data_IF_767250536765
#
_entry.id   IF_767250536765
#
_cell.length_a   1.000
_cell.length_b   1.000
_cell.length_c   1.000
_cell.angle_alpha   90.00
_cell.angle_beta   90.00
_cell.angle_gamma   90.00
#
_symmetry.space_group_name_H-M   'P 1'
#
loop_
_entity.id
_entity.type
_entity.pdbx_description
1 polymer ?
#
# COMPACT_ATOMS: atom_id res chain seq x y z
N UNK A 1 -11.24 -12.14 8.89
CA UNK A 1 -10.95 -13.11 8.33
C UNK A 1 -9.77 -12.83 7.88
N UNK A 2 -8.92 -14.02 7.40
CA UNK A 2 -7.83 -13.99 6.35
C UNK A 2 -8.01 -13.65 5.25
N UNK A 3 -7.51 -12.82 4.33
CA UNK A 3 -7.83 -12.31 3.17
C UNK A 3 -6.80 -13.59 2.44
N UNK A 4 -7.80 -13.99 1.28
CA UNK A 4 -7.44 -15.01 0.29
C UNK A 4 -6.44 -14.38 -0.63
N UNK A 5 -5.29 -14.26 -1.06
CA UNK A 5 -4.89 -13.70 -2.07
C UNK A 5 -4.09 -14.82 -3.18
N UNK A 6 -4.49 -14.65 -4.58
CA UNK A 6 -4.05 -15.67 -5.35
C UNK A 6 -2.68 -15.10 -6.14
N UNK A 7 -1.70 -16.03 -6.24
CA UNK A 7 -0.46 -16.02 -6.71
C UNK A 7 -0.26 -16.36 -7.98
N UNK A 8 0.77 -15.72 -8.92
CA UNK A 8 1.08 -16.05 -10.07
C UNK A 8 1.47 -17.91 -10.13
N UNK A 9 0.87 -18.83 -10.67
CA UNK A 9 1.11 -19.95 -11.13
C UNK A 9 2.22 -19.98 -12.00
N UNK A 10 3.46 -20.84 -11.81
CA UNK A 10 4.29 -20.89 -12.55
C UNK A 10 4.05 -22.74 -13.51
N UNK A 11 3.34 -22.02 -14.87
CA UNK A 11 3.22 -24.01 -15.17
C UNK A 11 4.84 -23.89 -16.61
N UNK A 12 5.78 -24.64 -15.93
CA UNK A 12 6.97 -24.74 -16.93
C UNK A 12 7.82 -23.10 -16.78
N UNK A 13 8.15 -22.78 -17.86
CA UNK A 13 8.73 -21.21 -17.76
C UNK A 13 8.48 -20.19 -18.20
N UNK A 14 7.16 -20.26 -18.06
CA UNK A 14 6.06 -19.62 -18.09
C UNK A 14 5.11 -19.18 -16.65
N UNK A 15 5.26 -17.66 -16.88
CA UNK A 15 4.40 -17.33 -15.57
C UNK A 15 3.27 -16.58 -15.76
N UNK A 16 1.74 -17.54 -15.46
CA UNK A 16 0.68 -17.63 -15.82
C UNK A 16 0.13 -15.95 -14.97
N UNK A 17 -0.31 -14.44 -15.07
CA UNK A 17 -0.47 -13.51 -14.60
C UNK A 17 -1.97 -14.36 -13.32
N UNK A 18 -2.48 -13.69 -12.58
CA UNK A 18 -3.70 -13.47 -12.06
C UNK A 18 -4.77 -13.19 -12.57
N UNK A 19 -5.22 -13.61 -12.57
CA UNK A 19 -6.95 -13.47 -13.89
C UNK A 19 -7.34 -12.50 -12.63
N UNK A 20 -7.59 -11.02 -12.58
CA UNK A 20 -8.14 -10.41 -12.04
C UNK A 20 -9.53 -10.19 -12.19
N UNK A 21 -9.90 -10.36 -13.58
CA UNK A 21 -11.26 -10.39 -14.17
C UNK A 21 -12.27 -11.53 -12.98
N UNK A 22 -11.94 -12.44 -12.73
CA UNK A 22 -12.22 -13.24 -12.46
C UNK A 22 -13.42 -12.87 -10.93
N UNK A 23 -14.13 -13.58 -10.06
CA UNK A 23 -14.77 -13.35 -8.90
C UNK A 23 -13.15 -13.39 -7.98
N UNK A 24 -13.76 -12.38 -6.68
CA UNK A 24 -12.81 -12.07 -5.52
C UNK A 24 -12.82 -13.45 -4.89
N UNK A 25 -11.48 -14.46 -4.66
CA UNK A 25 -11.77 -15.52 -4.11
C UNK A 25 -11.89 -15.59 -2.65
N UNK A 26 -11.97 -14.90 -2.26
CA UNK A 26 -12.44 -14.11 -1.07
C UNK A 26 -14.30 -14.29 -1.08
N UNK A 27 -14.73 -14.68 -1.78
CA UNK A 27 -16.47 -14.28 -1.88
C UNK A 27 -16.73 -13.23 -2.15
N UNK A 28 -16.83 -12.31 -1.47
CA UNK A 28 -16.65 -11.25 -1.56
C UNK A 28 -16.69 -9.88 -2.82
N UNK A 29 -17.41 -9.11 -2.90
CA UNK A 29 -17.08 -8.16 -4.64
C UNK A 29 -17.05 -7.01 -3.72
N UNK A 30 -15.73 -6.21 -4.25
CA UNK A 30 -15.94 -4.68 -4.05
C UNK A 30 -15.62 -3.76 -5.12
N UNK A 31 -16.59 -3.08 -5.01
CA UNK A 31 -17.60 -1.75 -6.10
C UNK A 31 -16.01 -0.88 -5.69
N UNK A 32 -15.50 -0.08 -4.69
CA UNK A 32 -14.79 0.77 -4.50
C UNK A 32 -13.24 0.24 -3.97
N UNK A 33 -12.38 0.82 -3.70
CA UNK A 33 -11.31 0.94 -3.38
C UNK A 33 -10.48 2.28 -3.03
N UNK A 34 -10.88 2.45 -1.88
CA UNK A 34 -9.98 3.81 -1.35
C UNK A 34 -8.36 3.21 -0.86
N UNK A 35 -7.32 4.06 -1.79
CA UNK A 35 -6.22 3.87 -1.40
C UNK A 35 -5.49 5.04 -0.56
N UNK A 36 -4.97 5.49 0.46
CA UNK A 36 -4.22 6.25 1.01
C UNK A 36 -2.73 5.75 0.67
N UNK A 37 -2.04 6.99 0.20
CA UNK A 37 -0.59 6.41 -0.04
C UNK A 37 0.52 7.11 0.88
N UNK A 38 -0.42 7.78 1.79
CA UNK A 38 0.96 8.06 3.45
C UNK A 38 0.73 6.19 3.85
N UNK A 39 -0.06 5.91 3.72
CA UNK A 39 -0.14 4.41 4.31
C UNK A 39 0.80 3.25 3.51
N UNK A 40 1.11 3.76 2.16
CA UNK A 40 1.87 2.58 1.39
C UNK A 40 3.59 3.53 1.77
N UNK A 41 3.67 4.73 1.21
CA UNK A 41 5.07 5.29 1.31
C UNK A 41 5.64 5.09 2.88
N UNK A 42 5.09 5.10 4.02
CA UNK A 42 5.90 5.12 5.35
C UNK A 42 6.58 3.53 5.51
N UNK A 43 5.81 2.58 4.87
CA UNK A 43 6.32 1.31 5.08
C UNK A 43 7.42 1.22 4.07
N UNK A 44 7.84 1.49 2.48
CA UNK A 44 8.40 2.01 2.06
C UNK A 44 9.52 2.30 2.63
N UNK A 45 9.57 3.65 3.43
CA UNK A 45 10.77 4.28 4.02
C UNK A 45 11.63 3.88 4.50
N UNK A 46 10.90 2.71 5.83
CA UNK A 46 11.53 1.95 6.44
C UNK A 46 10.92 0.61 7.12
N UNK A 47 11.60 -0.08 5.54
CA UNK A 47 11.08 -1.02 5.35
C UNK A 47 12.41 -2.45 6.65
N UNK A 48 11.49 -2.94 7.70
CA UNK A 48 12.10 -3.47 8.85
C UNK A 48 13.04 -4.68 8.14
N UNK A 49 12.49 -5.28 7.41
CA UNK A 49 13.62 -6.45 7.15
C UNK A 49 14.42 -6.13 4.96
N UNK A 50 14.20 -4.98 4.82
CA UNK A 50 15.08 -4.54 3.28
C UNK A 50 15.82 -3.50 3.04
N UNK A 51 16.68 -3.24 2.71
CA UNK A 51 17.58 -1.92 2.35
C UNK A 51 16.94 -0.88 2.23
N UNK A 52 16.86 0.62 2.30
CA UNK A 52 15.81 1.47 1.91
C UNK A 52 15.56 1.62 0.40
N UNK A 53 15.40 1.94 -0.22
CA UNK A 53 14.94 2.46 -1.59
C UNK A 53 16.22 3.47 -1.42
N UNK A 54 17.09 3.33 -2.48
CA UNK A 54 18.34 4.40 -2.48
C UNK A 54 17.77 5.52 -3.74
N UNK A 55 17.10 5.25 -4.37
CA UNK A 55 16.57 5.87 -5.58
C UNK A 55 14.88 6.68 -5.53
N UNK A 56 14.40 7.51 -5.77
CA UNK A 56 13.11 7.77 -6.00
C UNK A 56 12.28 6.61 -7.34
N UNK A 57 12.73 6.06 -8.41
CA UNK A 57 12.79 5.36 -8.93
C UNK A 57 12.06 3.77 -8.50
N UNK A 58 13.22 3.01 -7.31
CA UNK A 58 12.85 2.09 -6.86
C UNK A 58 11.81 2.28 -5.74
N UNK A 59 11.74 3.68 -4.85
CA UNK A 59 10.61 3.69 -4.32
C UNK A 59 9.14 3.53 -5.07
N UNK A 60 9.23 4.24 -6.20
CA UNK A 60 8.21 3.55 -7.06
C UNK A 60 7.73 2.41 -7.30
N UNK A 61 8.69 1.46 -7.52
CA UNK A 61 8.90 0.07 -7.71
C UNK A 61 8.10 -0.51 -6.71
N UNK A 62 8.70 0.00 -5.47
CA UNK A 62 8.36 -0.77 -4.02
C UNK A 62 6.68 -0.29 -3.82
N UNK A 63 6.49 0.96 -4.36
CA UNK A 63 4.75 1.72 -4.06
C UNK A 63 4.22 0.90 -4.80
N UNK A 64 4.10 0.79 -6.20
CA UNK A 64 3.91 0.00 -7.49
C UNK A 64 3.32 -1.54 -7.08
N UNK A 65 4.32 -2.23 -6.47
CA UNK A 65 4.06 -3.94 -6.14
C UNK A 65 3.05 -3.52 -4.91
N UNK A 66 3.39 -2.93 -3.65
CA UNK A 66 2.96 -3.09 -2.78
C UNK A 66 0.53 -2.77 -3.31
N UNK A 67 0.74 -1.76 -3.77
CA UNK A 67 -0.77 -0.96 -4.34
C UNK A 67 -1.07 -2.39 -5.19
N UNK A 68 -0.41 -3.06 -6.45
CA UNK A 68 -0.43 -4.40 -7.37
C UNK A 68 -1.12 -5.16 -6.22
N UNK A 69 -0.43 -5.49 -5.31
CA UNK A 69 -0.80 -6.77 -4.36
C UNK A 69 -2.17 -6.19 -3.81
N UNK A 70 -2.19 -5.16 -2.76
CA UNK A 70 -3.69 -4.77 -2.37
C UNK A 70 -5.11 -5.18 -3.45
N UNK A 71 -4.40 -4.51 -4.64
CA UNK A 71 -5.70 -4.23 -5.68
C UNK A 71 -5.95 -5.67 -5.97
N UNK A 72 -4.70 -6.82 -5.96
CA UNK A 72 -4.72 -8.04 -6.24
C UNK A 72 -5.58 -8.42 -5.03
N UNK A 73 -5.72 -8.31 -3.99
CA UNK A 73 -6.56 -9.32 -3.49
C UNK A 73 -8.14 -8.65 -3.08
N UNK A 74 -8.45 -7.51 -3.27
CA UNK A 74 -9.96 -6.61 -3.40
C UNK A 74 -10.24 -6.89 -4.32
N UNK A 75 -10.01 -6.54 -5.65
CA UNK A 75 -10.53 -6.92 -6.94
C UNK A 75 -11.68 -5.56 -7.14
N UNK A 76 -11.54 -4.14 -7.23
CA UNK A 76 -12.42 -3.47 -7.26
C UNK A 76 -13.11 -2.99 -8.66
N UNK A 77 -14.19 -3.09 -8.41
CA UNK A 77 -15.35 -3.27 -9.86
C UNK A 77 -15.45 -2.15 -10.77
N UNK A 78 -15.25 -0.89 -9.44
CA UNK A 78 -16.01 0.30 -9.97
C UNK A 78 -15.16 1.39 -10.30
N UNK A 79 -14.50 1.57 -8.81
CA UNK A 79 -13.83 2.65 -8.91
C UNK A 79 -12.46 2.27 -7.58
N UNK A 80 -11.35 2.41 -8.17
CA UNK A 80 -9.58 2.51 -7.61
C UNK A 80 -9.73 4.05 -7.49
N UNK A 81 -9.89 4.34 -6.16
CA UNK A 81 -9.38 6.20 -6.11
C UNK A 81 -7.67 5.95 -4.98
N UNK A 82 -6.83 6.21 -5.46
CA UNK A 82 -5.69 6.79 -4.82
C UNK A 82 -5.16 8.08 -4.44
N UNK A 83 -5.52 8.32 -3.18
CA UNK A 83 -4.96 9.76 -2.72
C UNK A 83 -3.21 9.65 -2.57
N UNK A 84 -2.98 10.67 -3.24
CA UNK A 84 -1.71 10.91 -3.20
C UNK A 84 -1.98 12.07 -2.47
N UNK A 85 -0.87 12.40 -1.79
CA UNK A 85 -0.49 13.51 -0.73
C UNK A 85 0.54 13.90 -1.95
N UNK A 86 0.21 14.87 -2.52
CA UNK A 86 1.08 15.89 -3.26
C UNK A 86 1.77 17.14 -2.28
N UNK A 87 2.67 16.47 -1.73
CA UNK A 87 4.09 17.72 -1.06
C UNK A 87 3.01 18.92 -1.15
N UNK A 88 2.29 18.93 0.08
CA UNK A 88 2.16 19.66 0.56
C UNK A 88 2.73 21.36 0.89
N UNK A 89 2.73 22.55 -0.38
CA UNK A 89 3.55 23.30 -0.12
C UNK A 89 3.98 23.70 1.52
N UNK A 90 5.24 23.61 1.83
CA UNK A 90 6.06 24.34 2.73
C UNK A 90 5.17 25.09 3.78
N UNK A 91 4.20 24.13 4.81
CA UNK A 91 3.46 24.43 5.74
C UNK A 91 2.96 23.49 6.60
N UNK A 92 4.06 23.00 7.60
CA UNK A 92 3.10 23.03 8.65
C UNK A 92 4.02 22.28 9.46
N UNK A 93 5.18 23.39 9.68
CA UNK A 93 5.73 23.77 10.86
C UNK A 93 4.83 23.67 12.19
N UNK A 94 5.52 22.79 13.19
CA UNK A 94 5.77 22.58 14.24
C UNK A 94 4.41 21.58 15.08
N UNK A 95 4.79 20.41 14.89
CA UNK A 95 4.58 19.45 15.92
C UNK A 95 5.44 19.96 17.35
N UNK A 96 4.97 20.67 17.97
CA UNK A 96 5.52 21.05 19.08
C UNK A 96 3.67 21.41 20.14
N UNK A 97 3.68 20.57 21.01
CA UNK A 97 2.70 20.16 21.91
C UNK A 97 1.71 19.03 22.14
N UNK A 98 2.06 18.43 23.56
CA UNK A 98 2.34 18.68 24.64
C UNK A 98 2.76 17.44 25.57
N UNK A 99 3.13 16.81 25.64
CA UNK A 99 3.03 15.70 27.05
C UNK A 99 3.94 16.52 28.11
N UNK A 100 3.49 17.53 29.02
CA UNK A 100 3.95 18.06 30.33
C UNK A 100 3.67 17.01 30.91
N UNK A 101 4.61 16.33 31.55
CA UNK A 101 4.70 15.43 32.57
C UNK A 101 5.21 15.80 33.88
N UNK A 102 4.59 16.57 34.44
CA UNK A 102 4.78 17.17 36.04
C UNK A 102 4.98 15.74 36.69
N UNK A 103 6.60 15.71 36.86
CA UNK A 103 7.05 14.98 38.19
C UNK A 103 7.09 15.93 39.65
N UNK A 104 6.16 15.52 40.31
CA UNK A 104 6.21 16.55 41.77
C UNK A 104 7.04 15.68 42.82
N UNK A 105 8.34 16.11 43.56
CA UNK A 105 8.91 15.73 44.38
C UNK A 105 8.13 16.10 45.90
#
# INVERSE_FOLDING_TARGET
MPVAEEKPRKIGDETIPVDRTKPNPNGEEFDNLYLDMNGIVHPCSHPEDKPAPKTEADMMIAIFELTDRVVGMVRPRKLLYLAVDGTSSRCSTHSERAAVTTSPT
#
